data_IF_011207063275
#
_entry.id   IF_011207063275
#
_cell.length_a   1.000
_cell.length_b   1.000
_cell.length_c   1.000
_cell.angle_alpha   90.00
_cell.angle_beta   90.00
_cell.angle_gamma   90.00
#
_symmetry.space_group_name_H-M   'P 1'
#
loop_
_entity.id
_entity.type
_entity.pdbx_description
1 polymer ?
#
# COMPACT_ATOMS: atom_id res chain seq x y z
N UNK A 1 15.03 -5.20 -8.46
CA UNK A 1 14.54 -3.99 -8.02
C UNK A 1 13.73 -4.49 -6.84
N UNK A 2 12.38 -4.47 -7.19
CA UNK A 2 11.61 -5.39 -6.15
C UNK A 2 12.04 -6.56 -5.58
N UNK A 3 12.07 -7.47 -6.21
CA UNK A 3 12.36 -9.02 -5.77
C UNK A 3 13.53 -8.65 -4.28
N UNK A 4 15.03 -7.59 -4.89
CA UNK A 4 15.97 -7.45 -3.66
C UNK A 4 15.09 -6.90 -2.48
N UNK A 5 14.39 -5.92 -2.81
CA UNK A 5 14.24 -4.82 -1.54
C UNK A 5 13.03 -6.00 -0.58
N UNK A 6 12.27 -6.87 -1.70
CA UNK A 6 11.19 -7.93 -0.50
C UNK A 6 11.88 -8.94 0.28
N UNK A 7 13.13 -9.31 -0.65
CA UNK A 7 14.11 -10.44 0.27
C UNK A 7 14.47 -10.24 1.49
N UNK A 8 15.45 -8.38 1.35
CA UNK A 8 15.75 -7.65 2.17
C UNK A 8 15.10 -7.63 3.08
N UNK A 9 13.71 -7.21 3.21
CA UNK A 9 12.23 -6.61 3.89
C UNK A 9 12.08 -8.02 4.60
N UNK A 10 12.34 -9.54 4.32
CA UNK A 10 11.01 -10.53 4.77
C UNK A 10 12.37 -10.75 5.53
N UNK A 11 13.59 -10.50 5.44
CA UNK A 11 14.84 -10.96 5.79
C UNK A 11 14.76 -10.18 7.13
N UNK A 12 15.04 -8.83 7.49
CA UNK A 12 15.14 -7.68 8.11
C UNK A 12 14.03 -7.94 9.90
N UNK A 13 12.71 -7.93 9.07
CA UNK A 13 11.49 -8.07 9.36
C UNK A 13 10.80 -9.59 10.11
N UNK A 14 11.85 -10.27 9.45
CA UNK A 14 11.52 -12.43 9.97
C UNK A 14 9.76 -12.53 9.63
N UNK A 15 10.17 -12.23 8.45
CA UNK A 15 8.27 -12.32 7.90
C UNK A 15 7.92 -13.01 6.71
N UNK A 16 6.90 -13.65 6.38
CA UNK A 16 6.36 -14.09 4.76
C UNK A 16 6.12 -12.87 4.18
N UNK A 17 6.86 -12.76 3.12
CA UNK A 17 6.06 -12.50 1.79
C UNK A 17 6.16 -12.86 0.80
N UNK A 18 4.58 -12.05 0.33
CA UNK A 18 3.48 -12.73 -1.01
C UNK A 18 3.68 -11.08 -1.93
N UNK A 19 4.60 -11.50 -2.74
CA UNK A 19 4.69 -10.71 -3.76
C UNK A 19 3.42 -10.73 -5.32
N UNK A 20 2.92 -9.81 -5.48
CA UNK A 20 1.56 -10.39 -6.27
C UNK A 20 2.09 -9.83 -7.67
N UNK A 21 2.04 -10.23 -8.93
CA UNK A 21 2.95 -10.32 -9.96
C UNK A 21 1.46 -9.94 -10.54
N UNK A 22 0.61 -8.72 -10.61
CA UNK A 22 -0.74 -8.53 -11.07
C UNK A 22 -0.70 -7.79 -12.40
N UNK A 23 -1.63 -7.85 -13.11
CA UNK A 23 -1.70 -7.64 -14.61
C UNK A 23 -1.50 -6.12 -14.67
N UNK A 24 -0.97 -5.73 -15.58
CA UNK A 24 -0.56 -4.12 -16.21
C UNK A 24 -1.49 -3.53 -16.76
N UNK A 25 -1.55 -2.41 -16.98
CA UNK A 25 -1.70 -1.22 -17.94
C UNK A 25 -0.53 -1.24 -18.96
N UNK A 26 -0.91 -1.01 -20.51
CA UNK A 26 -1.79 -0.89 -20.98
C UNK A 26 -2.99 -1.99 -21.43
N UNK A 27 -2.26 -3.09 -21.31
CA UNK A 27 -3.04 -4.39 -22.21
C UNK A 27 -4.25 -5.24 -20.84
N UNK A 28 -3.88 -4.69 -19.58
CA UNK A 28 -5.00 -4.87 -18.66
C UNK A 28 -5.51 -3.36 -17.90
N UNK A 29 -6.01 -2.84 -18.43
CA UNK A 29 -5.92 -1.33 -17.18
C UNK A 29 -7.06 -1.81 -16.34
N UNK A 30 -6.78 -0.62 -15.44
CA UNK A 30 -7.94 -0.85 -14.18
C UNK A 30 -9.74 -0.91 -14.59
N UNK A 31 -9.79 -1.90 -14.00
CA UNK A 31 -9.42 -2.10 -12.41
C UNK A 31 -8.62 -3.42 -12.10
N UNK A 32 -8.65 -3.81 -13.54
CA UNK A 32 -7.42 -5.23 -13.36
C UNK A 32 -7.04 -5.63 -12.24
N UNK A 33 -5.89 -4.95 -12.22
CA UNK A 33 -5.01 -5.21 -10.82
C UNK A 33 -5.24 -5.09 -9.52
N UNK A 34 -6.51 -3.98 -9.29
CA UNK A 34 -6.93 -4.02 -8.02
C UNK A 34 -7.73 -5.73 -7.89
N UNK A 35 -8.38 -6.28 -8.99
CA UNK A 35 -9.14 -7.54 -8.83
C UNK A 35 -8.18 -8.27 -8.80
N UNK A 36 -6.99 -8.87 -9.05
CA UNK A 36 -5.55 -9.55 -9.30
C UNK A 36 -5.51 -9.82 -7.75
N UNK A 37 -4.86 -7.96 -7.60
CA UNK A 37 -4.67 -8.38 -5.85
C UNK A 37 -5.35 -8.53 -5.03
N UNK A 38 -6.90 -8.60 -4.94
CA UNK A 38 -8.06 -8.76 -4.42
C UNK A 38 -7.72 -10.75 -4.60
N UNK A 39 -7.95 -10.66 -5.41
CA UNK A 39 -7.92 -12.76 -5.52
C UNK A 39 -6.41 -13.28 -4.98
N UNK A 40 -5.16 -12.54 -4.89
CA UNK A 40 -3.97 -12.86 -4.18
C UNK A 40 -4.12 -12.53 -3.04
N UNK A 41 -5.02 -11.81 -2.28
CA UNK A 41 -5.00 -11.83 -0.65
C UNK A 41 -6.01 -12.98 -0.39
N UNK A 42 -7.27 -12.96 -1.15
CA UNK A 42 -8.13 -14.38 -1.08
C UNK A 42 -7.37 -15.23 -0.79
N UNK A 43 -6.52 -15.21 -1.87
CA UNK A 43 -5.35 -16.97 -1.99
C UNK A 43 -4.84 -17.19 -0.81
N UNK A 44 -4.24 -16.29 -0.37
CA UNK A 44 -3.50 -16.15 0.74
C UNK A 44 -4.31 -16.60 2.34
N UNK A 45 -5.41 -15.95 2.28
CA UNK A 45 -6.49 -16.24 3.42
C UNK A 45 -7.31 -17.23 3.16
N UNK A 46 -7.11 -18.33 2.28
CA UNK A 46 -7.75 -19.66 2.15
C UNK A 46 -6.78 -20.66 2.64
N UNK A 47 -5.40 -20.22 3.23
CA UNK A 47 -4.76 -21.15 3.72
C UNK A 47 -4.98 -20.94 5.50
N UNK A 48 -6.17 -20.13 5.85
CA UNK A 48 -6.29 -19.67 7.44
C UNK A 48 -6.44 -20.81 8.32
N UNK A 49 -6.88 -21.84 8.10
CA UNK A 49 -7.01 -23.27 8.61
C UNK A 49 -5.83 -24.25 8.19
N UNK A 50 -4.81 -24.16 7.49
CA UNK A 50 -3.54 -24.71 7.71
C UNK A 50 -3.98 -25.56 6.34
N UNK A 51 -5.26 -25.88 6.16
CA UNK A 51 -5.42 -27.14 4.65
C UNK A 51 -5.26 -26.20 3.37
N UNK A 52 -4.30 -24.92 3.42
CA UNK A 52 -4.59 -24.33 1.65
C UNK A 52 -3.51 -24.89 0.86
N UNK A 53 -3.43 -24.82 -0.47
CA UNK A 53 -1.81 -25.65 -1.17
C UNK A 53 -0.67 -25.40 -1.06
N UNK A 54 -0.19 -24.15 -0.51
CA UNK A 54 0.79 -24.08 -0.04
C UNK A 54 1.74 -24.41 1.39
N UNK A 55 2.36 -25.34 1.74
CA UNK A 55 2.30 -25.75 2.91
C UNK A 55 3.25 -24.58 3.66
N UNK A 56 3.76 -23.98 3.55
CA UNK A 56 4.61 -22.99 3.75
C UNK A 56 3.68 -21.63 4.47
N UNK A 57 2.40 -21.21 4.04
CA UNK A 57 1.80 -20.70 4.63
C UNK A 57 1.06 -21.24 5.85
N UNK A 58 0.72 -22.69 5.15
CA UNK A 58 -0.37 -23.15 6.50
C UNK A 58 0.53 -23.29 7.74
N UNK A 59 1.92 -23.52 7.93
CA UNK A 59 2.83 -23.82 8.74
C UNK A 59 3.32 -22.38 9.15
N UNK A 60 3.70 -21.36 9.03
CA UNK A 60 3.96 -20.47 8.87
C UNK A 60 3.49 -19.35 9.36
N UNK A 61 2.44 -19.02 8.67
CA UNK A 61 2.08 -17.48 8.65
C UNK A 61 0.88 -17.14 9.86
N UNK A 62 1.15 -15.79 10.25
CA UNK A 62 0.31 -15.56 11.39
C UNK A 62 -0.68 -14.53 10.35
N UNK A 63 -1.89 -15.33 10.62
CA UNK A 63 -3.20 -14.28 9.81
C UNK A 63 -3.67 -13.42 10.83
N UNK A 64 -3.21 -13.42 12.01
CA UNK A 64 -3.54 -12.47 12.91
C UNK A 64 -2.87 -10.87 12.87
N UNK A 65 -1.83 -11.25 12.26
CA UNK A 65 -0.85 -10.19 11.76
C UNK A 65 -0.60 -10.36 10.41
N UNK A 66 -1.13 -9.72 9.60
CA UNK A 66 -1.20 -9.46 8.32
C UNK A 66 -0.98 -8.00 7.64
N UNK A 67 0.03 -7.77 6.99
CA UNK A 67 0.26 -6.29 6.68
C UNK A 67 -0.14 -6.16 5.27
N UNK A 68 -0.76 -4.70 4.61
CA UNK A 68 -0.63 -4.93 3.16
C UNK A 68 0.62 -3.83 2.95
N UNK A 69 1.19 -3.78 1.87
CA UNK A 69 2.26 -2.38 1.47
C UNK A 69 2.75 -2.68 -0.06
N UNK A 70 3.10 -1.11 -0.21
CA UNK A 70 3.37 -1.21 -1.85
C UNK A 70 4.13 0.27 -1.78
N UNK A 71 4.77 0.53 -3.03
CA UNK A 71 5.05 1.80 -3.03
C UNK A 71 4.59 2.65 -4.79
N UNK A 72 4.20 3.58 -4.66
CA UNK A 72 3.94 4.50 -6.18
C UNK A 72 2.44 3.89 -6.38
N UNK A 73 2.43 3.13 -7.33
CA UNK A 73 1.06 2.55 -8.01
C UNK A 73 0.14 1.44 -7.14
N UNK A 74 1.81 0.59 -6.35
CA UNK A 74 1.12 -0.51 -5.45
C UNK A 74 0.82 0.13 -3.53
N UNK A 75 1.32 1.46 -3.94
CA UNK A 75 0.60 2.19 -3.01
C UNK A 75 -0.51 2.06 -2.49
N UNK A 76 -0.62 2.57 -3.70
CA UNK A 76 -2.51 2.95 -4.18
C UNK A 76 -2.99 1.16 -4.15
N UNK A 77 -2.67 0.45 -4.82
CA UNK A 77 -3.09 -0.83 -4.86
C UNK A 77 -3.27 -1.39 -3.46
N UNK A 78 -2.48 -1.13 -2.16
CA UNK A 78 -2.55 -0.92 -0.73
C UNK A 78 -3.54 -0.82 -0.23
N UNK A 79 -3.76 0.44 -0.73
CA UNK A 79 -4.66 1.06 -0.13
C UNK A 79 -6.17 0.83 -0.51
N UNK A 80 -6.28 0.67 -1.64
CA UNK A 80 -7.46 0.35 -2.24
C UNK A 80 -7.89 -1.44 -1.29
N UNK A 81 -7.09 -2.09 -1.31
CA UNK A 81 -7.51 -3.68 -0.82
C UNK A 81 -7.13 -3.38 0.76
N UNK A 82 -6.69 -2.18 0.80
CA UNK A 82 -7.35 -2.58 2.91
C UNK A 82 -8.39 -1.84 3.12
N UNK A 83 -8.68 -0.60 1.92
CA UNK A 83 -10.36 -0.22 2.17
C UNK A 83 -11.49 -1.14 1.66
N UNK A 84 -10.92 -2.18 1.11
CA UNK A 84 -11.73 -3.56 0.37
C UNK A 84 -11.91 -4.87 1.57
N UNK A 85 -10.55 -4.44 2.26
CA UNK A 85 -10.90 -5.30 3.58
C UNK A 85 -11.84 -5.33 4.69
N UNK A 86 -11.84 -3.63 4.96
CA UNK A 86 -12.31 -3.27 6.23
C UNK A 86 -13.73 -3.18 5.76
N UNK A 87 -14.32 -2.65 4.21
CA UNK A 87 -15.61 -3.01 3.64
C UNK A 87 -16.04 -4.37 3.63
N UNK A 88 -15.86 -5.33 3.08
CA UNK A 88 -16.15 -6.59 2.77
C UNK A 88 -15.49 -7.74 3.53
N UNK A 89 -14.82 -7.45 4.84
CA UNK A 89 -13.87 -8.45 5.68
C UNK A 89 -13.28 -9.05 4.55
N UNK A 90 -12.35 -9.93 5.63
CA UNK A 90 -11.64 -11.18 5.35
C UNK A 90 -11.56 -12.05 6.12
N UNK A 91 -12.32 -13.15 5.86
CA UNK A 91 -12.43 -13.92 7.15
C UNK A 91 -11.20 -14.97 7.64
N UNK A 92 -11.14 -14.52 8.79
CA UNK A 92 -9.95 -15.14 9.52
C UNK A 92 -8.40 -14.68 9.66
N UNK A 93 -8.55 -13.60 8.85
CA UNK A 93 -7.34 -12.75 8.28
C UNK A 93 -7.27 -11.48 9.28
N UNK A 94 -6.79 -10.91 9.88
CA UNK A 94 -6.66 -9.42 10.31
C UNK A 94 -5.63 -9.07 9.75
N UNK A 95 -5.49 -7.58 9.37
CA UNK A 95 -5.09 -6.66 8.50
C UNK A 95 -4.43 -5.92 9.49
N UNK A 96 -3.39 -5.91 10.57
CA UNK A 96 -2.67 -5.26 11.48
C UNK A 96 -2.59 -3.61 11.01
N UNK A 97 -1.85 -3.50 9.76
CA UNK A 97 -1.74 -2.41 9.33
C UNK A 97 -1.01 -2.15 7.61
N UNK A 98 -0.55 -0.89 7.53
CA UNK A 98 -0.33 -0.70 5.99
C UNK A 98 0.69 -0.09 5.98
N UNK A 99 1.98 0.22 4.90
CA UNK A 99 2.82 0.81 4.46
C UNK A 99 2.49 1.18 3.17
N UNK A 100 2.36 2.38 3.16
CA UNK A 100 2.51 3.53 1.67
C UNK A 100 3.93 4.14 1.24
N UNK A 101 4.39 3.62 0.37
CA UNK A 101 5.99 4.15 0.06
C UNK A 101 5.40 5.38 -1.40
N UNK A 102 5.60 6.68 -0.88
CA UNK A 102 5.84 7.61 -1.88
C UNK A 102 4.36 7.22 -2.49
N UNK A 103 3.22 7.50 -2.39
CA UNK A 103 1.98 7.04 -3.14
C UNK A 103 1.32 7.63 -4.24
N UNK A 104 0.95 6.77 -5.01
CA UNK A 104 0.53 7.45 -6.17
C UNK A 104 -1.02 7.18 -6.18
N UNK A 105 -1.23 8.46 -5.71
CA UNK A 105 -2.88 9.41 -5.64
C UNK A 105 -2.81 10.18 -6.60
N UNK A 106 -4.15 10.55 -7.10
CA UNK A 106 -4.57 11.74 -8.37
C UNK A 106 -4.77 12.92 -7.02
N UNK A 107 -5.25 14.10 -8.49
CA UNK A 107 -5.62 15.57 -7.69
C UNK A 107 -7.02 15.47 -8.19
N UNK A 108 -7.88 16.60 -7.31
CA UNK A 108 -8.99 17.01 -7.46
C UNK A 108 -9.47 17.89 -8.74
N UNK A 109 -8.31 17.93 -9.50
CA UNK A 109 -8.10 18.88 -10.81
C UNK A 109 -6.72 18.11 -11.52
N UNK A 110 -7.23 18.28 -13.13
CA UNK A 110 -6.26 18.13 -13.97
C UNK A 110 -4.80 17.92 -14.17
N UNK A 111 -4.04 17.37 -13.73
CA UNK A 111 -2.13 17.71 -13.40
C UNK A 111 -1.26 17.19 -14.04
N UNK A 112 0.39 16.96 -14.41
CA UNK A 112 0.91 16.50 -14.96
C UNK A 112 0.91 15.09 -15.01
N UNK A 113 0.36 14.83 -13.61
CA UNK A 113 0.02 13.53 -13.88
C UNK A 113 -1.45 12.80 -14.04
N UNK A 114 -2.35 13.84 -14.85
CA UNK A 114 -3.15 13.12 -15.24
C UNK A 114 -3.48 11.88 -16.67
N UNK A 115 -2.53 12.74 -17.64
CA UNK A 115 -2.65 11.74 -18.58
C UNK A 115 -2.48 9.97 -18.26
N UNK A 116 -0.89 10.07 -17.13
CA UNK A 116 -0.80 8.40 -16.80
C UNK A 116 -2.06 7.72 -16.11
N UNK A 117 -3.26 8.52 -15.40
CA UNK A 117 -3.97 7.90 -15.16
C UNK A 117 -5.35 7.40 -16.03
N UNK A 118 -5.53 8.88 -17.07
CA UNK A 118 -5.89 8.55 -18.30
C UNK A 118 -5.77 7.39 -18.95
N UNK A 119 -4.34 6.88 -18.95
CA UNK A 119 -3.85 5.56 -19.59
C UNK A 119 -4.02 4.69 -19.16
N UNK A 120 -3.98 4.31 -17.64
CA UNK A 120 -3.91 3.23 -17.10
C UNK A 120 -5.60 2.53 -16.35
N UNK A 121 -6.46 4.11 -15.85
CA UNK A 121 -7.78 3.63 -15.97
C UNK A 121 -8.90 4.84 -16.75
N UNK A 122 -8.82 4.46 -18.14
CA UNK A 122 -9.38 4.66 -19.72
C UNK A 122 -10.83 5.39 -19.18
N UNK A 123 -11.67 4.32 -18.09
CA UNK A 123 -13.11 4.42 -17.83
C UNK A 123 -13.07 5.75 -16.87
N UNK A 124 -11.88 5.84 -15.93
CA UNK A 124 -12.26 7.20 -14.68
C UNK A 124 -12.64 8.50 -15.79
N UNK A 125 -13.71 9.01 -15.41
CA UNK A 125 -14.57 10.53 -15.70
C UNK A 125 -14.38 11.27 -14.79
N UNK A 126 -13.96 11.17 -13.45
CA UNK A 126 -13.77 11.60 -12.56
C UNK A 126 -12.72 11.89 -11.71
N UNK A 127 -11.78 12.70 -11.43
CA UNK A 127 -10.42 12.75 -11.01
C UNK A 127 -10.56 12.71 -9.51
N UNK A 128 -11.89 13.03 -8.79
CA UNK A 128 -12.13 12.59 -7.64
C UNK A 128 -12.88 10.96 -7.56
N UNK A 129 -12.21 10.46 -8.02
CA UNK A 129 -12.59 8.94 -8.00
C UNK A 129 -12.00 8.30 -6.58
N UNK A 130 -12.64 8.05 -5.79
CA UNK A 130 -11.52 7.66 -4.47
C UNK A 130 -10.64 6.43 -4.87
N UNK A 131 -10.79 5.47 -5.84
CA UNK A 131 -9.56 4.35 -6.09
C UNK A 131 -8.34 5.38 -6.19
N UNK A 132 -8.48 6.40 -7.00
CA UNK A 132 -7.79 6.86 -7.64
C UNK A 132 -7.09 8.39 -6.36
N UNK A 133 -8.16 9.63 -5.83
CA UNK A 133 -7.76 10.44 -5.01
C UNK A 133 -8.65 10.13 -3.96
N UNK A 134 -8.31 8.95 -3.04
CA UNK A 134 -8.66 8.83 -1.54
C UNK A 134 -8.81 9.76 -0.47
N UNK A 135 -7.62 11.03 -0.92
CA UNK A 135 -8.39 12.45 -0.06
C UNK A 135 -9.14 13.24 -0.77
N UNK A 136 -9.92 12.72 -1.73
CA UNK A 136 -11.38 12.95 -2.51
C UNK A 136 -12.30 13.59 -1.42
N UNK A 137 -13.41 14.24 -2.05
CA UNK A 137 -14.85 14.04 -1.30
C UNK A 137 -14.91 13.65 0.49
N UNK A 138 -13.89 14.44 1.47
CA UNK A 138 -13.97 14.38 2.66
C UNK A 138 -13.07 13.03 2.87
N UNK A 139 -12.65 11.52 2.38
CA UNK A 139 -12.16 10.62 2.83
C UNK A 139 -13.47 9.56 3.25
N UNK A 140 -14.64 9.85 2.86
CA UNK A 140 -15.34 8.73 3.80
C UNK A 140 -15.25 7.53 3.21
N UNK A 141 -14.50 7.11 2.59
CA UNK A 141 -13.71 5.43 1.99
C UNK A 141 -12.74 5.35 3.42
N UNK A 142 -11.86 6.48 3.97
CA UNK A 142 -11.10 6.38 4.40
C UNK A 142 -11.22 5.53 6.11
N UNK A 143 -12.25 5.82 6.48
CA UNK A 143 -13.51 5.77 7.90
C UNK A 143 -13.64 4.22 7.80
N UNK A 144 -13.45 3.49 6.30
CA UNK A 144 -13.73 1.80 6.68
C UNK A 144 -12.46 1.24 6.19
N UNK A 145 -10.74 1.63 6.40
CA UNK A 145 -9.58 1.33 6.03
C UNK A 145 -10.10 -0.05 7.09
N UNK A 146 -9.42 -1.02 6.68
CA UNK A 146 -9.48 -2.49 7.56
C UNK A 146 -8.40 -2.84 8.77
N UNK A 147 -7.43 -1.73 8.81
CA UNK A 147 -6.85 -2.00 9.50
C UNK A 147 -6.33 -0.70 10.49
N UNK A 148 -5.46 -0.75 11.62
CA UNK A 148 -4.81 0.03 12.55
C UNK A 148 -3.77 0.71 12.56
N UNK A 149 -3.06 1.03 11.92
CA UNK A 149 -1.91 1.16 11.30
C UNK A 149 -1.53 2.04 10.08
N UNK A 150 -1.14 3.03 9.86
CA UNK A 150 -1.03 3.56 9.01
C UNK A 150 0.73 4.23 8.85
N UNK A 151 1.52 3.43 7.77
CA UNK A 151 2.47 4.81 8.40
C UNK A 151 2.84 4.89 6.07
N UNK A 152 3.15 6.34 6.51
CA UNK A 152 3.42 6.83 4.67
C UNK A 152 4.98 7.30 4.95
N UNK A 153 5.30 6.97 3.56
CA UNK A 153 6.78 7.71 3.55
C UNK A 153 6.12 8.86 1.78
N UNK A 154 7.17 9.89 2.17
CA UNK A 154 7.47 11.00 1.12
C UNK A 154 8.36 11.13 0.73
N UNK A 155 8.75 11.46 -0.20
CA UNK A 155 9.89 12.25 -0.82
C UNK A 155 10.07 13.93 -0.80
N UNK A 156 11.24 14.44 -0.68
CA UNK A 156 11.03 15.97 -0.11
C UNK A 156 10.97 16.40 -2.18
N UNK A 157 11.75 15.78 -2.88
CA UNK A 157 11.51 15.56 -4.13
C UNK A 157 10.75 15.56 -5.21
N UNK A 158 9.60 14.77 -4.60
CA UNK A 158 8.52 14.13 -5.63
C UNK A 158 7.39 14.72 -5.56
N UNK A 159 6.72 14.94 -6.98
CA UNK A 159 5.77 15.70 -7.54
C UNK A 159 4.50 15.68 -6.93
N UNK A 160 4.37 13.94 -6.11
CA UNK A 160 3.47 13.61 -5.43
C UNK A 160 3.88 13.27 -3.78
N UNK A 161 4.56 14.30 -3.22
CA UNK A 161 4.63 14.68 -2.12
C UNK A 161 3.21 14.78 -1.30
N UNK A 162 2.57 16.17 -1.91
CA UNK A 162 1.94 17.14 -1.23
C UNK A 162 0.72 16.05 -1.11
N UNK A 163 0.31 14.84 -2.45
CA UNK A 163 -0.83 13.90 -2.41
C UNK A 163 -0.19 13.44 -1.34
N UNK A 164 0.61 12.55 -0.56
CA UNK A 164 0.91 11.81 0.33
C UNK A 164 0.30 12.89 1.81
N UNK A 165 0.62 13.84 1.73
CA UNK A 165 0.42 14.75 3.06
C UNK A 165 -1.25 14.98 3.27
N UNK A 166 -1.61 15.76 1.55
CA UNK A 166 -2.75 15.42 1.40
C UNK A 166 -4.11 14.19 2.31
N UNK A 167 -3.38 12.96 1.84
CA UNK A 167 -3.97 11.63 2.08
C UNK A 167 -3.83 11.61 3.99
N UNK A 168 -2.87 11.92 4.52
CA UNK A 168 -2.34 11.70 6.17
C UNK A 168 -3.65 12.75 6.91
N UNK A 169 -3.85 13.91 6.17
CA UNK A 169 -4.88 15.13 6.73
C UNK A 169 -6.61 14.42 6.55
N UNK A 170 -6.49 14.05 5.61
CA UNK A 170 -7.71 13.22 5.37
C UNK A 170 -8.30 11.89 5.77
N UNK A 171 -7.39 11.04 6.18
CA UNK A 171 -7.49 10.29 6.98
C UNK A 171 -7.80 10.32 8.48
N UNK A 172 -6.62 11.37 9.31
CA UNK A 172 -6.95 11.60 10.53
C UNK A 172 -8.67 12.62 10.42
N UNK A 173 -8.93 13.15 9.51
CA UNK A 173 -10.33 13.83 9.82
C UNK A 173 -11.42 12.86 8.99
N UNK A 174 -11.12 12.09 8.60
CA UNK A 174 -12.02 10.80 8.37
C UNK A 174 -12.59 10.28 9.12
N UNK A 175 -12.62 10.24 10.84
CA UNK A 175 -13.31 9.25 11.63
C UNK A 175 -12.48 7.99 11.85
N UNK A 176 -11.59 7.28 10.96
CA UNK A 176 -10.48 6.28 11.34
C UNK A 176 -9.80 6.33 12.82
N UNK A 177 -10.09 5.49 13.09
CA UNK A 177 -9.27 5.10 14.40
C UNK A 177 -8.25 4.71 15.17
N UNK A 178 -7.85 4.69 13.70
CA UNK A 178 -6.24 3.75 14.03
C UNK A 178 -5.22 4.86 14.18
N UNK A 179 -3.58 4.18 14.18
CA UNK A 179 -2.37 5.32 14.18
C UNK A 179 -1.81 5.71 12.56
N UNK A 180 -2.10 6.83 12.21
CA UNK A 180 -0.97 7.30 10.97
C UNK A 180 -0.10 8.10 11.28
N UNK A 181 0.80 7.71 10.56
CA UNK A 181 2.27 7.92 10.93
C UNK A 181 3.08 8.50 9.98
N UNK A 182 3.52 9.86 9.31
CA UNK A 182 4.04 10.15 7.92
C UNK A 182 5.64 10.25 8.28
N UNK A 183 6.51 9.60 7.10
CA UNK A 183 7.78 10.19 7.36
C UNK A 183 8.16 10.87 5.88
N UNK A 184 8.33 12.15 6.04
CA UNK A 184 9.28 12.43 4.78
C UNK A 184 11.23 12.67 4.56
N UNK A 185 11.43 12.17 3.87
CA UNK A 185 12.90 11.74 3.32
C UNK A 185 13.01 12.98 2.08
N UNK A 186 13.94 14.05 2.85
CA UNK A 186 14.75 15.25 2.55
C UNK A 186 15.64 15.07 1.54
N UNK A 187 15.33 16.01 0.48
CA UNK A 187 16.24 15.84 -0.91
C UNK A 187 16.33 14.74 -1.88
N UNK A 188 14.96 13.21 -1.53
CA UNK A 188 15.12 12.25 -2.21
C UNK A 188 14.01 12.45 -3.42
N UNK A 189 14.48 11.77 -4.65
CA UNK A 189 13.32 11.45 -5.57
C UNK A 189 12.08 10.62 -5.20
N UNK A 190 11.16 10.45 -5.88
CA UNK A 190 10.29 9.45 -6.19
C UNK A 190 10.81 8.09 -5.96
N UNK A 191 10.46 7.13 -5.08
CA UNK A 191 10.49 5.27 -4.76
C UNK A 191 12.18 5.46 -4.70
N UNK A 192 13.20 6.31 -4.25
CA UNK A 192 14.60 6.74 -4.57
C UNK A 192 15.11 5.23 -3.38
N UNK A 193 14.66 4.74 -2.86
CA UNK A 193 15.00 3.68 -1.68
C UNK A 193 15.09 2.06 -2.22
N UNK A 194 14.27 2.06 -3.95
CA UNK A 194 14.55 1.13 -4.39
C UNK A 194 15.38 1.17 -5.41
N UNK A 195 16.01 2.51 -5.75
CA UNK A 195 17.38 2.76 -6.74
C UNK A 195 18.09 2.71 -6.52
N UNK A 196 18.13 3.51 -5.59
CA UNK A 196 19.92 3.44 -4.37
C UNK A 196 19.77 2.59 -2.82
N UNK A 197 19.34 1.35 -2.92
CA UNK A 197 19.04 0.49 -1.86
C UNK A 197 19.60 0.95 -0.54
N UNK A 198 21.13 1.13 -0.51
CA UNK A 198 22.36 1.36 0.19
C UNK A 198 22.52 2.41 0.58
N UNK A 199 21.93 3.39 0.57
CA UNK A 199 22.17 5.09 1.06
C UNK A 199 21.69 4.55 2.42
N UNK A 200 22.44 5.81 3.17
CA UNK A 200 21.84 6.00 4.60
C UNK A 200 20.27 6.11 4.33
N UNK A 201 19.71 7.07 3.88
CA UNK A 201 18.09 7.40 3.71
C UNK A 201 17.29 5.90 3.84
N UNK A 202 17.94 5.23 2.39
CA UNK A 202 16.94 4.20 2.50
C UNK A 202 17.11 2.48 3.32
N UNK A 203 18.64 2.54 4.03
CA UNK A 203 18.41 2.04 5.00
C UNK A 203 17.45 2.21 6.48
N UNK A 204 17.45 3.57 6.44
CA UNK A 204 16.63 4.08 7.82
C UNK A 204 15.24 4.13 7.41
N UNK A 205 14.75 4.01 5.90
CA UNK A 205 13.37 3.69 5.50
C UNK A 205 13.37 2.02 5.83
N UNK A 206 13.96 1.41 5.77
CA UNK A 206 13.80 -0.29 5.82
C UNK A 206 13.61 -0.70 7.56
N UNK A 207 14.52 0.12 7.97
CA UNK A 207 14.62 -0.26 9.04
C UNK A 207 13.31 0.19 10.32
N UNK A 208 12.63 2.00 9.53
CA UNK A 208 11.02 1.89 10.19
C UNK A 208 10.08 0.76 9.18
N UNK A 209 10.06 0.53 8.33
CA UNK A 209 9.53 -0.63 8.10
C UNK A 209 9.48 -1.85 8.53
N UNK A 210 10.42 -2.41 8.46
CA UNK A 210 10.96 -3.25 9.82
C UNK A 210 10.10 -3.18 11.15
N UNK A 211 10.82 -2.11 12.01
CA UNK A 211 10.00 -1.93 13.34
C UNK A 211 8.43 -1.60 13.18
N UNK A 212 8.12 -1.33 12.18
CA UNK A 212 6.42 -1.01 12.12
C UNK A 212 6.15 -2.19 11.84
N UNK A 213 6.38 -3.22 10.66
CA UNK A 213 5.36 -4.60 10.86
C UNK A 213 6.07 -5.51 12.24
N UNK A 214 7.15 -5.30 12.89
CA UNK A 214 7.72 -6.15 14.18
C UNK A 214 8.40 -5.27 15.04
N UNK A 215 7.54 -4.64 15.69
CA UNK A 215 8.41 -4.15 16.97
C UNK A 215 8.75 -4.83 17.37
N UNK A 216 10.46 -4.69 18.64
CA UNK A 216 10.93 -4.75 19.09
C UNK A 216 10.17 -4.57 20.55
N UNK A 217 9.88 -5.88 20.98
CA UNK A 217 9.13 -6.08 22.77
C UNK A 217 9.97 -4.72 23.41
#
# INVERSE_FOLDING_TARGET
>A
MYHNYLTNLAHQANVIAVSVQYRRAPEHPLPIAYDDSWAAIQWVASHVNGIGVESWLNKHADFERTFLAGDSAGANIAHNMTVRAGVNGLFGVKTVGMVLAHPFFGGKEPDFFSPVIEYIFPDVKIYDDPRINPAGAGGVELASLGCSRVLIFVAGNDGLRERGYSYYDALKKSGWSGVVEIVETEGEDHVFHLFNPDCDKAVFMMKLVVSFINPVP
#
